data_IF_769056017253
#
_entry.id   IF_769056017253
#
_cell.length_a   1.000
_cell.length_b   1.000
_cell.length_c   1.000
_cell.angle_alpha   90.00
_cell.angle_beta   90.00
_cell.angle_gamma   90.00
#
_symmetry.space_group_name_H-M   'P 1'
#
loop_
_entity.id
_entity.type
_entity.pdbx_description
1 polymer ?
#
# COMPACT_ATOMS: atom_id res chain seq x y z
N UNK A 1 -5.95 16.69 -10.75
CA UNK A 1 -6.24 15.64 -11.09
C UNK A 1 -6.45 14.53 -10.13
N UNK A 2 -7.74 14.38 -9.76
CA UNK A 2 -8.34 13.18 -9.21
C UNK A 2 -8.04 11.89 -9.56
N UNK A 3 -7.11 11.33 -8.95
CA UNK A 3 -6.56 9.75 -9.42
C UNK A 3 -7.03 8.83 -8.04
N UNK A 4 -7.40 8.13 -8.02
CA UNK A 4 -7.30 7.21 -6.55
C UNK A 4 -6.11 6.21 -7.05
N UNK A 5 -6.40 4.98 -5.97
CA UNK A 5 -5.60 3.83 -6.24
C UNK A 5 -5.65 3.35 -7.63
N UNK A 6 -4.54 2.73 -8.52
CA UNK A 6 -4.27 2.56 -9.71
C UNK A 6 -4.72 0.85 -9.72
N UNK A 7 -4.36 0.41 -8.30
CA UNK A 7 -4.85 -0.71 -7.86
C UNK A 7 -4.61 -1.00 -6.62
N UNK A 8 -5.73 -1.05 -5.96
CA UNK A 8 -6.73 -1.31 -4.74
C UNK A 8 -6.99 -2.96 -4.67
N UNK A 9 -5.96 -3.41 -3.41
CA UNK A 9 -5.89 -5.22 -3.30
C UNK A 9 -6.45 -5.05 -1.52
N UNK A 10 -7.75 -5.55 -1.81
CA UNK A 10 -8.93 -5.52 -0.40
C UNK A 10 -8.78 -7.06 0.12
N UNK A 11 -9.48 -6.94 1.35
CA UNK A 11 -10.05 -7.77 1.60
C UNK A 11 -9.94 -9.64 1.08
N UNK A 12 -10.00 -10.30 1.24
CA UNK A 12 -10.00 -11.50 0.59
C UNK A 12 -9.01 -11.93 -0.69
N UNK A 13 -8.32 -11.16 -0.62
CA UNK A 13 -7.41 -10.93 -2.05
C UNK A 13 -6.20 -12.37 -1.47
N UNK A 14 -6.14 -13.24 -2.62
CA UNK A 14 -5.42 -14.44 -2.00
C UNK A 14 -4.12 -14.71 -3.64
N UNK A 15 -3.13 -14.78 -3.47
CA UNK A 15 -1.93 -15.57 -4.48
C UNK A 15 -2.31 -14.74 -5.83
N UNK A 16 -2.01 -12.85 -5.47
CA UNK A 16 -2.49 -12.02 -6.37
C UNK A 16 -0.82 -11.87 -7.09
N UNK A 17 -0.57 -11.80 -8.62
CA UNK A 17 0.03 -11.34 -9.10
C UNK A 17 0.35 -10.47 -10.62
N UNK A 18 0.59 -8.66 -10.18
CA UNK A 18 0.87 -8.15 -10.95
C UNK A 18 1.89 -7.75 -11.33
N UNK A 19 2.47 -7.88 -12.79
CA UNK A 19 3.13 -7.31 -13.11
C UNK A 19 2.99 -6.32 -14.72
N UNK A 20 4.40 -5.75 -15.28
CA UNK A 20 4.15 -4.65 -16.91
C UNK A 20 3.33 -4.02 -16.80
N UNK A 21 3.40 -3.30 -15.04
CA UNK A 21 2.56 -2.03 -14.72
C UNK A 21 3.07 -0.76 -15.20
N UNK A 22 2.16 0.44 -15.90
CA UNK A 22 2.52 1.54 -16.06
C UNK A 22 1.56 2.17 -15.14
N UNK A 23 2.02 3.18 -14.79
CA UNK A 23 1.12 3.98 -13.22
C UNK A 23 1.60 4.98 -13.11
N UNK A 24 0.38 5.98 -13.49
CA UNK A 24 0.30 7.86 -13.39
C UNK A 24 -1.07 8.35 -14.02
N UNK A 25 -0.36 9.76 -13.18
CA UNK A 25 -0.57 10.27 -11.82
C UNK A 25 -1.68 9.77 -11.13
N UNK A 26 -1.51 9.68 -9.91
CA UNK A 26 -3.42 9.16 -8.41
C UNK A 26 -2.56 8.72 -7.63
N UNK A 27 -2.81 7.70 -6.40
CA UNK A 27 -2.72 7.17 -5.30
C UNK A 27 -1.57 6.17 -5.37
N UNK A 28 -1.53 5.68 -6.67
CA UNK A 28 -0.57 4.50 -6.49
C UNK A 28 -1.17 3.46 -6.57
N UNK A 29 -0.44 2.13 -6.05
CA UNK A 29 -0.66 1.11 -5.81
C UNK A 29 -1.18 0.65 -4.70
N UNK A 30 -2.02 0.24 -3.59
CA UNK A 30 -2.55 0.23 -2.78
C UNK A 30 -3.20 -1.57 -1.87
N UNK A 31 -2.16 -1.86 -0.84
CA UNK A 31 -2.85 -2.78 -0.27
C UNK A 31 -3.92 -2.41 1.04
N UNK A 32 -4.64 -2.56 0.82
CA UNK A 32 -5.81 -2.30 1.61
C UNK A 32 -6.96 -0.26 1.32
N UNK A 33 -7.34 0.10 2.09
CA UNK A 33 -7.40 -0.17 3.41
C UNK A 33 -8.34 -1.26 4.04
N UNK A 34 -7.65 -1.90 4.15
CA UNK A 34 -8.04 -2.70 5.35
C UNK A 34 -8.21 -3.00 7.13
N UNK A 35 -9.21 -3.67 7.42
CA UNK A 35 -9.52 -3.90 8.52
C UNK A 35 -10.91 -2.87 9.21
N UNK A 36 -11.37 -2.07 8.39
CA UNK A 36 -12.58 -0.64 8.56
C UNK A 36 -13.35 -1.06 9.43
N UNK A 37 -13.83 -0.58 10.45
CA UNK A 37 -14.81 -0.45 11.51
C UNK A 37 -14.25 -1.94 12.24
N UNK A 38 -13.44 -2.07 12.54
CA UNK A 38 -12.84 -3.50 13.55
C UNK A 38 -13.15 -4.59 12.47
N UNK A 39 -13.13 -4.74 11.68
CA UNK A 39 -13.49 -5.87 10.92
C UNK A 39 -12.05 -6.69 10.46
N UNK A 40 -12.27 -7.93 10.28
CA UNK A 40 -11.32 -8.91 9.94
C UNK A 40 -11.40 -8.67 8.56
N UNK A 41 -9.41 -8.78 8.20
CA UNK A 41 -9.29 -8.49 7.08
C UNK A 41 -8.09 -9.54 6.96
N UNK A 42 -8.12 -10.00 5.45
CA UNK A 42 -7.19 -11.59 5.12
C UNK A 42 -6.65 -11.39 3.43
N UNK A 43 -5.39 -10.77 3.45
CA UNK A 43 -4.64 -10.28 2.57
C UNK A 43 -3.60 -11.51 2.51
N UNK A 44 -2.95 -12.62 1.04
CA UNK A 44 -2.06 -13.01 1.53
C UNK A 44 -1.11 -13.53 -0.09
N UNK A 45 -0.01 -13.52 -0.03
CA UNK A 45 0.84 -14.45 -1.51
C UNK A 45 0.58 -13.35 -2.69
N UNK A 46 0.97 -11.88 -2.09
CA UNK A 46 1.04 -10.31 -3.29
C UNK A 46 2.33 -10.75 -3.59
N UNK A 47 2.10 -10.92 -4.88
CA UNK A 47 3.50 -10.31 -5.96
C UNK A 47 3.31 -9.03 -6.62
N UNK A 48 3.77 -7.96 -6.80
CA UNK A 48 3.81 -6.63 -7.44
C UNK A 48 5.33 -6.40 -7.92
N UNK A 49 5.58 -6.71 -9.16
CA UNK A 49 6.66 -6.72 -10.00
C UNK A 49 6.72 -5.73 -11.25
N UNK A 50 7.93 -5.45 -11.74
CA UNK A 50 7.97 -4.79 -13.15
C UNK A 50 6.75 -3.54 -12.97
N UNK A 51 6.93 -2.33 -12.26
CA UNK A 51 6.35 -1.55 -12.51
C UNK A 51 6.87 -0.06 -12.89
N UNK A 52 6.59 0.70 -13.62
CA UNK A 52 7.13 2.19 -13.66
C UNK A 52 5.67 3.32 -12.89
N UNK A 53 6.28 3.66 -12.05
CA UNK A 53 4.99 4.46 -11.02
C UNK A 53 5.84 6.47 -11.17
N UNK A 54 4.90 7.14 -12.15
CA UNK A 54 4.63 8.30 -12.66
C UNK A 54 4.48 9.39 -11.68
N UNK A 55 4.33 10.59 -10.90
CA UNK A 55 3.43 11.54 -10.64
C UNK A 55 2.40 10.99 -9.62
N UNK A 56 2.77 10.21 -8.78
CA UNK A 56 1.98 9.28 -7.80
C UNK A 56 1.97 10.12 -6.55
N UNK A 57 0.84 10.55 -5.86
CA UNK A 57 1.26 10.44 -3.74
C UNK A 57 2.02 9.31 -3.58
N UNK A 58 1.60 7.98 -3.86
CA UNK A 58 2.44 6.90 -3.09
C UNK A 58 3.11 6.27 -4.34
N UNK A 59 4.28 5.66 -4.08
CA UNK A 59 4.50 4.30 -4.59
C UNK A 59 3.74 3.13 -4.74
N UNK A 60 4.15 2.22 -3.49
CA UNK A 60 3.35 1.67 -3.28
C UNK A 60 2.98 1.72 -1.54
N UNK A 61 1.87 0.94 -1.20
CA UNK A 61 1.47 1.27 0.26
C UNK A 61 0.57 0.50 0.73
N UNK A 62 1.17 0.05 2.09
CA UNK A 62 0.12 -0.86 2.75
C UNK A 62 -0.93 0.12 3.79
N UNK A 63 -2.38 -0.04 4.02
CA UNK A 63 -3.16 0.72 4.71
C UNK A 63 -3.66 -0.31 6.11
N UNK A 64 -3.73 0.18 6.82
CA UNK A 64 -4.79 -0.87 8.16
C UNK A 64 -5.42 0.27 8.77
N UNK A 65 -6.41 0.00 9.13
CA UNK A 65 -7.11 0.68 10.53
C UNK A 65 -6.90 0.05 11.82
N UNK A 66 -6.54 0.99 12.93
CA UNK A 66 -6.79 1.00 14.21
C UNK A 66 -8.14 -0.16 14.86
N UNK A 67 -7.95 -1.11 15.03
CA UNK A 67 -9.27 -1.81 15.41
C UNK A 67 -9.22 -2.79 14.68
N UNK A 68 -8.84 -2.64 13.32
CA UNK A 68 -8.85 -3.94 12.82
C UNK A 68 -8.35 -5.27 13.11
N UNK A 69 -8.51 -6.34 12.69
CA UNK A 69 -7.91 -7.77 13.24
C UNK A 69 -7.49 -8.75 11.55
N UNK A 70 -6.87 -9.76 11.83
CA UNK A 70 -6.42 -10.50 10.62
C UNK A 70 -4.98 -10.51 10.27
N UNK A 71 -4.56 -10.19 8.95
CA UNK A 71 -3.37 -10.14 8.27
C UNK A 71 -3.02 -9.96 6.89
N UNK A 72 -2.27 -9.23 6.68
CA UNK A 72 -1.25 -9.02 5.55
C UNK A 72 -0.08 -9.06 5.29
N UNK A 73 -0.07 -10.51 4.94
CA UNK A 73 1.39 -11.24 4.61
C UNK A 73 1.62 -12.04 3.51
N UNK A 74 3.12 -11.77 3.68
CA UNK A 74 3.80 -12.42 2.06
C UNK A 74 3.60 -11.77 0.86
N UNK A 75 4.07 -10.74 1.10
CA UNK A 75 3.93 -9.58 -0.19
C UNK A 75 5.28 -9.03 -0.51
N UNK A 76 4.80 -9.06 -1.89
CA UNK A 76 6.47 -8.51 -2.40
C UNK A 76 6.45 -7.65 -3.53
N UNK A 77 6.89 -6.35 -3.50
CA UNK A 77 6.94 -5.25 -4.24
C UNK A 77 8.09 -5.17 -4.64
N UNK A 78 8.80 -5.55 -6.15
CA UNK A 78 9.90 -5.42 -6.56
C UNK A 78 9.79 -4.85 -8.58
N UNK A 79 11.30 -4.45 -8.38
CA UNK A 79 12.12 -4.22 -9.77
C UNK A 79 10.83 -3.07 -9.86
N UNK A 80 10.78 -1.81 -9.74
CA UNK A 80 10.11 -0.78 -9.48
C UNK A 80 10.65 -0.01 -10.64
N UNK A 81 10.53 1.51 -10.83
CA UNK A 81 10.79 2.57 -10.92
C UNK A 81 10.14 3.62 -11.16
N UNK A 82 10.24 4.83 -10.26
CA UNK A 82 9.43 5.77 -9.97
C UNK A 82 9.77 7.26 -10.40
N UNK A 83 9.26 7.75 -10.69
CA UNK A 83 9.42 9.20 -11.11
C UNK A 83 8.69 10.41 -10.39
N UNK A 84 9.39 11.46 -10.01
CA UNK A 84 8.29 12.18 -9.23
C UNK A 84 7.70 11.77 -8.14
N UNK A 85 7.48 10.26 -8.04
CA UNK A 85 6.76 10.14 -6.81
C UNK A 85 6.39 10.75 -5.43
N UNK A 86 5.42 11.17 -4.66
CA UNK A 86 5.49 11.70 -3.54
C UNK A 86 6.34 11.07 -2.31
N UNK A 87 5.21 9.59 -2.19
CA UNK A 87 6.61 8.87 -1.23
C UNK A 87 6.50 7.66 -1.83
N UNK A 88 7.22 7.08 -2.05
CA UNK A 88 7.65 5.86 -2.93
C UNK A 88 7.23 4.32 -2.17
N UNK A 89 7.17 4.59 -0.65
CA UNK A 89 7.06 2.94 0.31
C UNK A 89 5.96 3.77 1.17
N UNK A 90 5.37 3.40 1.66
CA UNK A 90 4.46 3.91 2.84
C UNK A 90 3.73 2.43 3.51
N UNK A 91 3.71 1.89 4.45
CA UNK A 91 3.40 1.25 5.23
C UNK A 91 2.31 1.97 6.51
N UNK A 92 1.32 2.36 6.52
CA UNK A 92 0.42 3.32 7.30
C UNK A 92 -0.62 2.20 8.16
N UNK A 93 -0.55 1.84 9.52
CA UNK A 93 -1.06 0.79 10.11
C UNK A 93 -2.33 1.37 11.12
N UNK A 94 -2.50 3.11 11.12
CA UNK A 94 -2.87 3.90 11.52
C UNK A 94 -4.31 4.80 10.44
N UNK A 95 -4.06 3.61 9.43
CA UNK A 95 -4.84 4.68 8.38
C UNK A 95 -6.65 4.99 9.03
N UNK A 96 -6.67 6.36 8.58
CA UNK A 96 -8.27 6.95 8.96
C UNK A 96 -8.34 7.91 7.82
N UNK A 97 -9.37 7.83 7.34
CA UNK A 97 -9.89 8.45 6.17
C UNK A 97 -11.15 9.38 6.53
N UNK A 98 -11.76 9.30 8.29
CA UNK A 98 -13.18 9.97 8.81
C UNK A 98 -12.12 11.34 9.12
N UNK A 99 -12.97 12.21 9.03
CA UNK A 99 -13.11 13.93 9.56
C UNK A 99 -12.63 13.64 10.97
N UNK A 100 -12.94 12.89 11.61
CA UNK A 100 -12.74 12.74 13.56
C UNK A 100 -11.71 11.91 13.43
N UNK A 101 -10.83 11.40 14.24
CA UNK A 101 -9.08 10.98 14.27
C UNK A 101 -10.20 9.72 14.65
N UNK A 102 -9.49 8.21 14.19
CA UNK A 102 -10.01 7.08 14.25
C UNK A 102 -9.70 7.02 15.92
N UNK A 103 -10.10 6.55 16.67
CA UNK A 103 -9.92 5.93 18.39
C UNK A 103 -8.97 5.03 18.04
N UNK A 104 -7.55 5.48 19.15
CA UNK A 104 -6.42 4.66 19.19
C UNK A 104 -6.64 3.47 19.71
N UNK A 105 -6.65 2.11 18.94
CA UNK A 105 -6.67 0.65 19.37
C UNK A 105 -5.66 0.21 19.22
N UNK A 106 -5.61 -0.87 20.31
CA UNK A 106 -4.05 -1.97 20.46
C UNK A 106 -4.06 -2.63 19.46
N UNK A 107 -5.15 -3.25 18.81
CA UNK A 107 -5.29 -3.50 17.67
C UNK A 107 -5.24 -3.69 16.24
N UNK A 108 -4.73 -4.14 15.24
CA UNK A 108 -4.79 -3.67 13.78
C UNK A 108 -4.49 -4.97 12.96
N UNK A 109 -4.87 -5.18 11.12
CA UNK A 109 -4.13 -6.29 10.63
C UNK A 109 -2.54 -6.31 11.25
N UNK A 110 -2.55 -7.61 11.36
CA UNK A 110 -1.18 -7.97 11.25
C UNK A 110 -0.09 -7.51 10.09
N UNK A 111 0.48 -7.01 9.53
CA UNK A 111 1.71 -7.01 8.47
C UNK A 111 2.92 -7.58 8.98
N UNK A 112 3.02 -8.91 8.13
CA UNK A 112 4.23 -9.61 8.08
C UNK A 112 4.81 -10.25 6.97
N UNK A 113 5.88 -10.45 7.09
CA UNK A 113 7.02 -11.08 5.73
C UNK A 113 6.66 -10.33 4.42
N UNK A 114 6.87 -8.58 4.67
CA UNK A 114 6.65 -7.97 3.25
C UNK A 114 8.12 -7.46 2.69
N UNK A 115 8.52 -7.68 1.38
CA UNK A 115 9.39 -7.58 1.09
C UNK A 115 9.46 -6.50 -0.03
N UNK A 116 10.65 -5.54 -0.26
CA UNK A 116 11.12 -4.55 -1.28
C UNK A 116 12.20 -4.81 -1.48
N UNK A 117 12.15 -4.64 -3.30
CA UNK A 117 13.10 -5.52 -3.61
C UNK A 117 13.19 -4.71 -5.11
N UNK A 118 14.58 -3.88 -4.96
CA UNK A 118 14.77 -3.24 -6.57
C UNK A 118 14.12 -2.04 -6.83
N UNK A 119 13.73 -1.38 -5.62
CA UNK A 119 12.56 -0.01 -6.30
C UNK A 119 13.83 1.13 -6.10
N UNK A 120 13.88 2.10 -7.80
CA UNK A 120 14.69 2.88 -7.67
C UNK A 120 13.98 3.77 -8.86
N UNK A 121 14.87 4.97 -8.12
CA UNK A 121 14.04 6.18 -9.30
C UNK A 121 14.24 7.92 -8.00
N UNK A 122 13.34 8.25 -8.77
CA UNK A 122 13.20 9.83 -8.12
C UNK A 122 11.68 9.86 -7.23
N UNK A 123 12.16 11.07 -5.80
CA UNK A 123 10.68 11.29 -5.24
C UNK A 123 10.78 12.73 -4.72
N UNK A 124 9.68 12.97 -4.60
CA UNK A 124 9.31 14.26 -3.92
C UNK A 124 9.35 15.11 -2.89
N UNK A 125 9.32 13.68 -1.86
CA UNK A 125 9.43 13.99 -0.36
C UNK A 125 11.10 13.64 -0.54
N UNK A 126 11.14 14.12 1.07
CA UNK A 126 12.72 14.05 1.63
C UNK A 126 12.74 12.50 2.02
N UNK A 127 11.57 12.03 2.53
CA UNK A 127 11.92 10.47 2.64
C UNK A 127 11.62 9.54 1.31
N UNK A 128 12.10 8.41 1.78
CA UNK A 128 11.66 7.47 0.35
C UNK A 128 10.54 6.37 1.05
N UNK A 129 10.62 6.40 2.29
CA UNK A 129 10.05 5.31 3.23
C UNK A 129 9.72 6.07 4.40
N UNK A 130 7.90 5.79 4.39
CA UNK A 130 6.97 6.16 5.67
C UNK A 130 6.37 5.11 6.39
#
# INVERSE_FOLDING_TARGET
>A
MTGDDYISIENGTHNLHVSKVVCGPGHGISNGSLGNDNSRAEVSGIIIGTVQLYGTTNGVRIKTYQGGSGYAKDITFQNMITENVMNPIVINQNYCDKAKPCKASGSTVEVSNVVFKNIRGTRITKDAIK
#
